data_IF_734976061508
#
_entry.id   IF_734976061508
#
_cell.length_a   1.000
_cell.length_b   1.000
_cell.length_c   1.000
_cell.angle_alpha   90.00
_cell.angle_beta   90.00
_cell.angle_gamma   90.00
#
_symmetry.space_group_name_H-M   'P 1'
#
loop_
_entity.id
_entity.type
_entity.pdbx_description
1 polymer ?
#
# COMPACT_ATOMS: atom_id res chain seq x y z
N UNK A 1 -13.85 -7.81 -5.63
CA UNK A 1 -13.45 -6.84 -6.60
C UNK A 1 -14.25 -5.43 -6.23
N UNK A 2 -13.94 -4.66 -5.95
CA UNK A 2 -14.30 -2.95 -5.08
C UNK A 2 -14.67 -2.52 -6.54
N UNK A 3 -15.65 -2.21 -6.99
CA UNK A 3 -16.03 -1.01 -8.38
C UNK A 3 -15.82 0.23 -8.20
N UNK A 4 -14.58 0.72 -8.54
CA UNK A 4 -13.89 2.32 -8.17
C UNK A 4 -14.11 2.77 -9.46
N UNK A 5 -15.17 4.18 -9.73
CA UNK A 5 -15.46 4.38 -10.90
C UNK A 5 -14.49 4.97 -11.90
N UNK A 6 -13.08 4.83 -11.39
CA UNK A 6 -12.30 5.50 -12.73
C UNK A 6 -11.36 4.02 -12.73
N UNK A 7 -11.44 2.98 -12.76
CA UNK A 7 -10.97 1.63 -12.63
C UNK A 7 -11.31 1.19 -14.00
N UNK A 8 -10.36 0.61 -14.83
CA UNK A 8 -10.77 0.14 -15.94
C UNK A 8 -11.46 -1.58 -15.68
N UNK A 9 -12.12 -2.08 -15.60
CA UNK A 9 -12.93 -3.08 -15.78
C UNK A 9 -12.40 -4.06 -16.73
N UNK A 10 -11.11 -4.39 -16.05
CA UNK A 10 -10.61 -5.56 -16.83
C UNK A 10 -10.31 -6.60 -15.56
N UNK A 11 -10.31 -8.33 -15.83
CA UNK A 11 -10.22 -8.83 -14.63
C UNK A 11 -8.62 -9.26 -14.10
N UNK A 12 -7.65 -8.81 -14.60
CA UNK A 12 -6.67 -9.31 -14.10
C UNK A 12 -5.36 -7.82 -15.32
N UNK A 13 -4.74 -7.26 -14.63
CA UNK A 13 -3.67 -6.55 -15.04
C UNK A 13 -2.64 -7.44 -15.34
N UNK A 14 -1.89 -6.62 -16.48
CA UNK A 14 -0.58 -7.21 -16.33
C UNK A 14 0.23 -7.12 -15.54
N UNK A 15 1.28 -8.43 -14.98
CA UNK A 15 2.21 -8.66 -13.54
C UNK A 15 3.36 -6.99 -14.43
N UNK A 16 3.38 -6.55 -12.87
CA UNK A 16 4.04 -5.10 -12.91
C UNK A 16 5.60 -5.47 -12.74
N UNK A 17 5.97 -6.84 -12.39
CA UNK A 17 6.93 -7.52 -11.38
C UNK A 17 7.14 -8.75 -12.43
N UNK A 18 8.58 -9.22 -12.75
CA UNK A 18 8.46 -10.86 -13.29
C UNK A 18 8.57 -11.74 -12.30
N UNK A 19 8.88 -11.84 -10.84
CA UNK A 19 8.73 -12.56 -9.67
C UNK A 19 8.16 -12.17 -8.73
N UNK A 20 7.45 -12.86 -7.62
CA UNK A 20 7.61 -12.56 -6.29
C UNK A 20 8.88 -12.15 -5.78
N UNK A 21 9.99 -12.78 -5.88
CA UNK A 21 10.98 -11.96 -4.46
C UNK A 21 11.45 -10.58 -5.43
N UNK A 22 10.98 -10.22 -6.59
CA UNK A 22 11.26 -8.85 -7.14
C UNK A 22 9.98 -8.18 -6.43
N UNK A 23 8.99 -8.35 -6.25
CA UNK A 23 7.87 -7.68 -6.05
C UNK A 23 8.28 -7.65 -4.41
N UNK A 24 8.54 -8.39 -3.82
CA UNK A 24 8.69 -8.25 -2.23
C UNK A 24 9.46 -6.61 -1.93
N UNK A 25 10.71 -6.91 -3.15
CA UNK A 25 12.12 -5.95 -3.01
C UNK A 25 11.51 -4.59 -3.05
N UNK A 26 10.36 -4.43 -4.31
CA UNK A 26 9.78 -3.26 -4.57
C UNK A 26 8.90 -2.66 -3.43
N UNK A 27 8.12 -3.80 -2.83
CA UNK A 27 7.16 -3.32 -1.81
C UNK A 27 8.15 -2.77 -0.40
N UNK A 28 9.48 -3.23 -0.28
CA UNK A 28 10.07 -2.68 0.78
C UNK A 28 10.47 -1.48 0.47
N UNK A 29 11.02 -1.45 -1.18
CA UNK A 29 11.95 -0.41 -1.12
C UNK A 29 10.85 0.47 -1.13
N UNK A 30 10.13 1.10 -1.48
CA UNK A 30 8.31 1.65 -1.70
C UNK A 30 8.36 2.13 0.20
N UNK A 31 8.41 1.07 0.55
CA UNK A 31 7.83 1.31 1.80
C UNK A 31 9.10 2.48 2.78
N UNK A 32 10.28 1.77 2.86
CA UNK A 32 11.59 3.00 3.24
C UNK A 32 11.12 4.12 2.68
N UNK A 33 11.16 4.49 1.62
CA UNK A 33 10.34 5.62 0.72
C UNK A 33 9.33 6.71 1.39
N UNK A 34 8.49 5.95 1.59
CA UNK A 34 7.31 6.55 2.65
C UNK A 34 8.19 7.08 4.17
N UNK A 35 8.45 5.84 4.52
CA UNK A 35 8.89 6.68 6.13
C UNK A 35 10.18 7.54 5.83
N UNK A 36 11.03 7.52 5.00
CA UNK A 36 11.99 8.82 4.94
C UNK A 36 11.07 9.86 5.03
N UNK A 37 10.03 9.93 3.57
CA UNK A 37 9.28 11.18 3.33
C UNK A 37 8.78 11.95 5.10
N UNK A 38 8.50 10.43 5.61
CA UNK A 38 7.53 11.16 6.79
C UNK A 38 8.44 11.56 8.01
N UNK A 39 10.22 11.03 7.62
CA UNK A 39 11.49 11.81 8.64
C UNK A 39 11.56 12.86 8.27
N UNK A 40 11.94 13.01 7.27
CA UNK A 40 11.90 14.76 6.44
C UNK A 40 10.73 15.30 6.86
N UNK A 41 9.58 14.67 6.70
CA UNK A 41 8.43 16.13 6.79
C UNK A 41 7.45 15.49 7.83
N UNK A 42 8.11 15.82 9.51
CA UNK A 42 7.13 15.32 10.08
C UNK A 42 5.67 15.60 10.08
N UNK A 43 5.30 17.01 9.58
CA UNK A 43 3.87 17.53 9.37
C UNK A 43 3.32 17.29 7.72
N UNK A 44 3.97 16.07 7.34
CA UNK A 44 3.68 15.80 5.94
C UNK A 44 2.22 15.52 5.80
N UNK A 45 1.61 15.52 4.83
CA UNK A 45 0.27 14.95 3.98
C UNK A 45 0.14 14.60 3.04
N UNK A 46 -0.05 13.35 2.58
CA UNK A 46 -0.09 12.50 1.49
C UNK A 46 -1.92 12.23 1.40
N UNK A 47 -2.07 12.38 -0.33
CA UNK A 47 -3.27 12.08 -0.72
C UNK A 47 -3.47 10.38 -1.46
N UNK A 48 -4.38 10.40 -0.31
CA UNK A 48 -4.92 8.62 -0.74
C UNK A 48 -6.38 8.62 -1.60
N UNK A 49 -6.45 7.29 -2.54
CA UNK A 49 -7.27 7.27 -3.34
C UNK A 49 -8.69 7.53 -2.56
N UNK A 50 -9.14 6.98 -1.78
CA UNK A 50 -10.25 6.60 -0.97
C UNK A 50 -10.16 7.53 0.56
N UNK A 51 -9.51 7.73 0.83
CA UNK A 51 -9.18 8.55 2.45
C UNK A 51 -9.03 9.81 2.50
N UNK A 52 -8.63 10.60 1.06
CA UNK A 52 -8.18 11.64 0.65
C UNK A 52 -7.13 12.26 1.52
N UNK A 53 -6.67 13.25 2.01
CA UNK A 53 -5.63 13.40 2.96
C UNK A 53 -5.24 13.28 3.97
N UNK A 54 -4.10 12.10 4.01
CA UNK A 54 -4.00 11.45 5.06
C UNK A 54 -2.60 11.79 6.07
N UNK A 55 -1.95 11.96 7.39
CA UNK A 55 -1.04 12.17 8.16
C UNK A 55 -0.13 11.36 8.23
N UNK A 56 0.54 11.24 8.88
CA UNK A 56 1.76 9.99 9.24
C UNK A 56 1.11 8.84 9.67
N UNK A 57 0.29 9.49 10.98
CA UNK A 57 -0.18 8.41 11.65
C UNK A 57 -1.84 7.59 11.31
N UNK A 58 -2.28 8.16 10.00
CA UNK A 58 -3.37 7.85 9.58
C UNK A 58 -3.03 7.00 8.56
N UNK A 59 -1.88 7.07 7.70
CA UNK A 59 -1.28 6.31 6.80
C UNK A 59 -0.34 5.10 7.68
N UNK A 60 -0.22 5.17 8.41
CA UNK A 60 1.01 4.21 8.98
C UNK A 60 -0.37 2.92 9.68
N UNK A 61 -2.10 3.38 10.11
CA UNK A 61 -2.81 2.92 10.59
C UNK A 61 -3.97 1.97 9.07
N UNK A 62 -3.94 2.55 8.15
CA UNK A 62 -4.45 2.01 6.83
C UNK A 62 -2.88 1.10 6.34
N UNK A 63 -1.72 1.25 5.84
CA UNK A 63 -1.00 0.27 5.78
C UNK A 63 -1.06 -1.12 7.10
N UNK A 64 -0.93 -0.73 8.29
CA UNK A 64 -1.20 -1.94 9.26
C UNK A 64 -2.34 -2.54 9.21
N UNK A 65 -3.68 -2.42 8.78
CA UNK A 65 -4.67 -3.27 8.70
C UNK A 65 -4.44 -4.07 7.15
N UNK A 66 -4.19 -2.96 6.67
CA UNK A 66 -4.15 -3.59 4.98
C UNK A 66 -3.40 -4.79 4.45
N UNK A 67 -2.16 -4.88 5.16
CA UNK A 67 -1.26 -5.84 5.04
C UNK A 67 -1.64 -6.60 5.99
N UNK A 68 -2.06 -6.56 7.58
CA UNK A 68 -3.32 -7.60 8.07
C UNK A 68 -3.89 -8.58 7.09
N UNK A 69 -4.49 -7.87 6.89
CA UNK A 69 -6.08 -8.37 6.36
C UNK A 69 -4.92 -9.64 5.09
N UNK A 70 -4.19 -8.98 4.74
CA UNK A 70 -3.33 -9.81 3.39
C UNK A 70 -2.97 -10.87 4.09
N UNK A 71 -2.09 -10.83 5.03
CA UNK A 71 -1.07 -11.47 5.99
C UNK A 71 -2.24 -12.91 6.50
N UNK A 72 -4.09 -12.44 6.76
CA UNK A 72 -4.79 -13.17 7.23
C UNK A 72 -5.29 -14.41 6.56
N UNK A 73 -5.61 -13.29 4.80
CA UNK A 73 -5.81 -14.42 3.86
C UNK A 73 -4.87 -15.39 3.07
N UNK A 74 -3.50 -15.17 3.59
CA UNK A 74 -3.00 -15.95 3.58
C UNK A 74 -2.13 -17.07 4.82
N UNK A 75 -3.10 -16.96 5.89
CA UNK A 75 -2.69 -17.35 7.01
C UNK A 75 -1.07 -16.98 7.08
N UNK A 76 -0.54 -16.63 7.19
CA UNK A 76 0.86 -15.68 7.99
C UNK A 76 0.80 -15.27 9.45
N UNK A 77 -0.62 -15.50 9.56
CA UNK A 77 -0.99 -14.32 11.27
C UNK A 77 -1.92 -15.83 11.95
N UNK A 78 -1.92 -15.33 13.48
CA UNK A 78 -2.35 -16.16 14.32
C UNK A 78 -3.85 -15.47 14.37
#
# INVERSE_FOLDING_TARGET
>A
NSSFPHLEKDPLKSLAHPDLDTAIAKLLHQRDRYLDFFTQNPDGVLKNLVFGHLNKYQWYLLERKHLNHHFEQFNLLD
#
